data_IF_931082466966
#
_entry.id   IF_931082466966
#
_cell.length_a   1.000
_cell.length_b   1.000
_cell.length_c   1.000
_cell.angle_alpha   90.00
_cell.angle_beta   90.00
_cell.angle_gamma   90.00
#
_symmetry.space_group_name_H-M   'P 1'
#
loop_
_entity.id
_entity.type
_entity.pdbx_description
1 polymer ?
#
# COMPACT_ATOMS: atom_id res chain seq x y z
N UNK A 1 -9.02 -6.66 -16.94
CA UNK A 1 -7.59 -6.25 -16.92
C UNK A 1 -7.53 -5.60 -15.30
N UNK A 2 -7.19 -6.08 -14.21
CA UNK A 2 -7.09 -5.48 -13.03
C UNK A 2 -5.88 -4.85 -12.54
N UNK A 3 -5.45 -3.43 -12.16
CA UNK A 3 -4.92 -2.85 -12.29
C UNK A 3 -4.45 -2.98 -10.27
N UNK A 4 -2.98 -3.40 -10.56
CA UNK A 4 -2.85 -3.58 -8.93
C UNK A 4 -1.27 -2.51 -8.57
N UNK A 5 -1.42 -2.13 -7.28
CA UNK A 5 0.04 -1.90 -6.83
C UNK A 5 0.39 -2.26 -5.81
N UNK A 6 1.44 -2.47 -5.71
CA UNK A 6 2.28 -3.41 -4.59
C UNK A 6 3.15 -2.45 -3.88
N UNK A 7 2.75 -2.82 -2.51
CA UNK A 7 3.23 -1.80 -1.59
C UNK A 7 3.91 -2.83 -0.49
N UNK A 8 4.88 -3.04 -0.39
CA UNK A 8 6.35 -3.57 0.48
C UNK A 8 7.67 -2.93 0.49
N UNK A 9 8.41 -2.84 1.61
CA UNK A 9 9.58 -2.19 1.88
C UNK A 9 10.65 -2.95 1.46
N UNK A 10 10.56 -4.71 1.01
CA UNK A 10 11.19 -5.45 0.38
C UNK A 10 11.56 -5.45 -1.13
N UNK A 11 12.15 -5.17 -1.67
CA UNK A 11 12.37 -4.79 -3.19
C UNK A 11 12.20 -6.33 -4.31
N UNK A 12 13.00 -7.21 -3.25
CA UNK A 12 12.76 -8.80 -3.60
C UNK A 12 11.61 -8.84 -3.99
N UNK A 13 10.70 -8.84 -2.96
CA UNK A 13 9.15 -9.10 -2.46
C UNK A 13 8.75 -8.84 -4.21
N UNK A 14 9.10 -6.73 -4.14
CA UNK A 14 8.12 -6.33 -4.60
C UNK A 14 8.15 -7.10 -6.70
N UNK A 15 9.13 -7.28 -6.80
CA UNK A 15 10.37 -7.85 -8.00
C UNK A 15 9.46 -9.21 -8.39
N UNK A 16 9.79 -10.22 -7.03
CA UNK A 16 8.74 -11.37 -7.17
C UNK A 16 7.33 -11.51 -7.70
N UNK A 17 6.37 -10.54 -6.77
CA UNK A 17 5.33 -10.61 -7.01
C UNK A 17 5.13 -9.76 -8.32
N UNK A 18 5.54 -8.98 -8.68
CA UNK A 18 5.49 -8.65 -10.43
C UNK A 18 5.19 -9.52 -11.34
N UNK A 19 6.30 -10.60 -11.40
CA UNK A 19 6.52 -11.59 -12.21
C UNK A 19 5.49 -12.17 -11.96
N UNK A 20 4.84 -12.63 -10.31
CA UNK A 20 3.70 -13.42 -10.45
C UNK A 20 2.15 -13.08 -11.07
N UNK A 21 1.91 -12.01 -10.75
CA UNK A 21 1.25 -11.17 -11.54
C UNK A 21 0.92 -11.03 -12.92
N UNK A 22 2.16 -10.20 -13.31
CA UNK A 22 2.66 -10.50 -14.89
C UNK A 22 2.24 -11.73 -15.93
N UNK A 23 2.50 -12.94 -14.68
CA UNK A 23 2.26 -14.10 -15.56
C UNK A 23 0.67 -14.38 -15.68
N UNK A 24 -0.03 -14.12 -14.68
CA UNK A 24 -1.79 -13.88 -14.76
C UNK A 24 -2.26 -13.78 -16.08
N UNK A 25 -1.94 -12.73 -17.13
CA UNK A 25 -2.29 -12.32 -18.08
C UNK A 25 -3.78 -11.49 -17.69
N UNK A 26 -4.42 -11.40 -16.78
CA UNK A 26 -5.76 -10.46 -16.68
C UNK A 26 -5.35 -9.30 -15.68
N UNK A 27 -3.76 -9.46 -15.11
CA UNK A 27 -3.24 -8.33 -13.99
C UNK A 27 -2.39 -7.80 -14.76
N UNK A 28 -2.13 -6.32 -14.11
CA UNK A 28 -1.16 -5.49 -14.23
C UNK A 28 -0.67 -4.82 -13.48
N UNK A 29 0.86 -4.46 -13.27
CA UNK A 29 1.18 -3.80 -11.92
C UNK A 29 1.12 -2.23 -12.83
N UNK A 30 0.74 -1.69 -11.58
CA UNK A 30 0.60 -0.18 -12.31
C UNK A 30 1.77 0.74 -11.86
N UNK A 31 2.02 0.51 -10.43
CA UNK A 31 2.98 0.85 -10.14
C UNK A 31 3.37 0.05 -8.44
N UNK A 32 4.39 0.49 -7.84
CA UNK A 32 5.20 0.22 -7.00
C UNK A 32 5.39 1.18 -5.51
N UNK A 33 5.28 0.66 -4.34
CA UNK A 33 6.00 1.77 -3.03
C UNK A 33 6.27 0.80 -2.52
N UNK A 34 7.38 1.40 -1.43
CA UNK A 34 8.11 1.26 -0.41
C UNK A 34 7.66 1.69 1.08
N UNK A 35 6.42 2.14 1.22
CA UNK A 35 6.29 2.77 2.22
C UNK A 35 4.80 3.51 2.24
N UNK A 36 3.59 3.46 3.35
CA UNK A 36 2.27 4.05 2.98
C UNK A 36 2.65 5.41 2.51
N UNK A 37 3.14 6.31 2.31
CA UNK A 37 3.58 7.69 2.47
C UNK A 37 3.33 7.75 0.70
N UNK A 38 4.72 7.22 0.28
CA UNK A 38 4.57 6.62 -1.08
C UNK A 38 2.86 6.02 -1.83
N UNK A 39 2.78 5.16 -1.15
CA UNK A 39 1.87 4.19 -1.49
C UNK A 39 0.53 5.28 -1.76
N UNK A 40 0.51 6.19 -0.50
CA UNK A 40 -1.01 6.89 -0.66
C UNK A 40 -0.78 8.08 -2.09
N UNK A 41 -0.01 8.27 -2.51
CA UNK A 41 0.47 9.44 -3.81
C UNK A 41 0.15 8.60 -4.66
N UNK A 42 1.08 7.30 -4.97
CA UNK A 42 0.42 6.44 -5.68
C UNK A 42 -0.56 5.77 -6.49
N UNK A 43 -1.40 5.81 -4.76
CA UNK A 43 -2.84 5.36 -4.96
C UNK A 43 -3.78 6.68 -6.02
N UNK A 44 -3.66 7.72 -5.55
CA UNK A 44 -4.17 9.03 -6.26
C UNK A 44 -3.54 9.08 -7.78
N UNK A 45 -2.42 9.10 -8.04
CA UNK A 45 -1.78 9.05 -9.09
C UNK A 45 -2.44 7.84 -10.29
N UNK A 46 -2.76 6.95 -10.34
CA UNK A 46 -2.21 6.00 -10.65
C UNK A 46 -3.73 5.07 -10.48
N UNK A 47 -5.28 5.65 -9.92
CA UNK A 47 -6.24 4.75 -9.64
C UNK A 47 -6.09 3.08 -10.01
N UNK A 48 -5.65 2.57 -8.55
CA UNK A 48 -5.33 1.02 -9.03
C UNK A 48 -7.09 0.74 -8.50
N UNK A 49 -7.31 -0.84 -9.00
CA UNK A 49 -8.44 -1.19 -9.09
C UNK A 49 -8.17 -1.99 -7.27
N UNK A 50 -6.60 -2.19 -7.56
CA UNK A 50 -6.56 -3.16 -5.89
C UNK A 50 -5.21 -2.88 -5.42
N UNK A 51 -4.58 -2.60 -4.31
CA UNK A 51 -3.71 -2.46 -3.51
C UNK A 51 -3.44 -3.85 -2.48
N UNK A 52 -2.09 -4.59 -3.32
CA UNK A 52 -1.87 -5.38 -2.79
C UNK A 52 -0.69 -4.77 -1.34
N UNK A 53 -0.65 -5.04 0.10
CA UNK A 53 -0.26 -4.61 0.87
C UNK A 53 0.68 -5.18 1.70
N UNK A 54 1.68 -5.45 2.05
CA UNK A 54 2.80 -5.99 3.30
C UNK A 54 2.06 -5.54 4.57
N UNK A 55 1.61 -6.44 4.95
CA UNK A 55 0.86 -6.24 6.78
C UNK A 55 2.29 -6.19 7.26
N UNK A 56 3.64 -6.70 7.09
CA UNK A 56 4.27 -6.23 8.32
C UNK A 56 5.49 -5.31 8.17
N UNK A 57 4.88 -4.51 6.83
CA UNK A 57 5.82 -2.84 6.90
C UNK A 57 5.35 -2.07 8.28
N UNK A 58 6.17 -1.83 9.20
CA UNK A 58 5.78 -0.92 10.45
C UNK A 58 5.13 0.05 10.00
N UNK A 59 4.43 0.81 9.16
CA UNK A 59 4.41 2.11 9.23
C UNK A 59 3.81 2.35 7.58
N UNK A 60 2.31 0.99 7.40
CA UNK A 60 1.62 1.57 6.19
C UNK A 60 -0.15 2.24 7.70
N UNK A 61 0.46 3.44 7.64
CA UNK A 61 -0.60 4.25 8.38
C UNK A 61 -1.94 3.91 7.65
N UNK A 62 -2.59 2.53 7.79
CA UNK A 62 -4.02 2.51 7.96
C UNK A 62 -4.74 3.01 8.94
N UNK A 63 -4.52 4.14 9.62
CA UNK A 63 -5.37 4.84 10.27
C UNK A 63 -6.05 5.93 9.83
N UNK A 64 -7.30 6.10 10.40
CA UNK A 64 -7.16 7.73 9.92
C UNK A 64 -7.53 8.37 11.17
N UNK A 65 -6.89 9.82 10.97
CA UNK A 65 -6.05 10.69 11.91
C UNK A 65 -7.00 10.49 13.48
N UNK A 66 -6.52 9.89 14.07
CA UNK A 66 -7.22 8.94 15.21
C UNK A 66 -6.90 10.61 16.28
N UNK A 67 -8.00 11.76 16.13
CA UNK A 67 -8.57 12.86 17.08
C UNK A 67 -7.86 12.12 18.40
N UNK A 68 -6.66 12.96 18.89
CA UNK A 68 -6.20 12.77 20.03
C UNK A 68 -7.49 13.84 21.01
N UNK A 69 -8.45 13.53 21.31
CA UNK A 69 -8.98 14.05 22.59
C UNK A 69 -8.95 13.56 23.28
N UNK A 70 -7.95 14.00 23.98
CA UNK A 70 -7.82 13.80 25.96
C UNK A 70 -8.26 15.58 26.55
N UNK A 71 -9.73 14.96 27.18
CA UNK A 71 -10.04 16.23 27.94
C UNK A 71 -9.41 15.23 29.27
N UNK A 72 -8.31 16.23 29.92
CA UNK A 72 -7.72 15.89 31.44
C UNK A 72 -9.10 15.96 32.19
N UNK A 73 -9.56 14.61 33.01
CA UNK A 73 -10.01 14.78 34.18
C UNK A 73 -9.96 13.73 35.60
N UNK A 74 -8.81 14.69 35.91
CA UNK A 74 -8.45 13.79 37.24
C UNK A 74 -8.57 14.30 38.12
N UNK A 75 -9.94 13.83 38.87
CA UNK A 75 -10.16 14.38 40.21
C UNK A 75 -10.52 13.19 40.87
#
# INVERSE_FOLDING_TARGET
MIRVLIVDDEQLVRSGLRLILDAAGDITVVGEAADGGAARAEVRRLRPDVVLLDVRMPSVDASPPRRTSSPQAQR
#
